data_IF_629707941488
#
_entry.id   IF_629707941488
#
_cell.length_a   1.000
_cell.length_b   1.000
_cell.length_c   1.000
_cell.angle_alpha   90.00
_cell.angle_beta   90.00
_cell.angle_gamma   90.00
#
_symmetry.space_group_name_H-M   'P 1'
#
loop_
_entity.id
_entity.type
_entity.pdbx_description
1 polymer ?
#
# COMPACT_ATOMS: atom_id res chain seq x y z
N UNK A 1 -12.33 -5.25 -2.26
CA UNK A 1 -12.53 -6.50 -1.03
C UNK A 1 -14.25 -6.64 -0.98
N UNK A 2 -14.47 -8.25 -1.08
CA UNK A 2 -15.94 -8.58 -0.45
C UNK A 2 -16.02 -9.43 0.49
N UNK A 3 -17.36 -9.38 1.07
CA UNK A 3 -17.51 -10.52 2.44
C UNK A 3 -19.25 -10.30 2.16
N UNK A 4 -19.30 -11.88 2.67
CA UNK A 4 -21.10 -12.10 2.71
C UNK A 4 -21.81 -11.45 4.24
N UNK A 5 -22.67 -11.19 3.22
CA UNK A 5 -23.63 -9.82 5.00
C UNK A 5 -25.18 -10.33 4.86
N UNK A 6 -25.62 -10.35 5.86
CA UNK A 6 -26.86 -10.90 6.15
C UNK A 6 -27.91 -10.19 5.48
N UNK A 7 -28.97 -10.31 5.20
CA UNK A 7 -29.48 -9.60 3.52
C UNK A 7 -30.33 -8.64 4.61
N UNK A 8 -30.59 -8.51 5.89
CA UNK A 8 -31.57 -7.77 6.57
C UNK A 8 -30.53 -6.63 7.73
N UNK A 9 -29.16 -6.70 6.91
CA UNK A 9 -28.23 -5.66 7.27
C UNK A 9 -28.18 -5.03 5.66
N UNK A 10 -28.69 -4.75 4.63
CA UNK A 10 -29.10 -4.79 3.22
C UNK A 10 -30.01 -4.09 3.21
N UNK A 11 -30.24 -2.75 3.68
CA UNK A 11 -30.93 -1.41 3.73
C UNK A 11 -32.03 -1.29 2.09
N UNK A 12 -30.79 -1.78 1.45
CA UNK A 12 -30.50 -1.18 -0.66
C UNK A 12 -31.23 -2.13 -1.64
N UNK A 13 -31.48 -3.56 -0.37
CA UNK A 13 -32.09 -4.41 -1.49
C UNK A 13 -33.43 -5.09 -0.68
N UNK A 14 -34.23 -5.44 -1.11
CA UNK A 14 -35.84 -5.51 -0.19
C UNK A 14 -35.30 -7.27 -0.29
N UNK A 15 -36.36 -7.82 0.85
CA UNK A 15 -35.78 -9.09 1.77
C UNK A 15 -34.64 -9.12 2.69
N UNK A 16 -35.13 -9.99 3.57
CA UNK A 16 -34.32 -10.29 4.77
C UNK A 16 -33.94 -11.33 5.19
N UNK A 17 -34.34 -12.48 4.42
CA UNK A 17 -33.55 -13.96 4.37
C UNK A 17 -32.43 -13.96 3.62
N UNK A 18 -31.02 -14.99 4.17
CA UNK A 18 -30.35 -15.12 3.22
C UNK A 18 -29.09 -14.10 3.39
N UNK A 19 -28.14 -14.56 2.74
CA UNK A 19 -27.08 -13.71 2.86
C UNK A 19 -26.82 -12.96 1.28
N UNK A 20 -25.87 -12.03 1.07
CA UNK A 20 -25.56 -11.33 -0.13
C UNK A 20 -24.33 -11.24 -0.25
N UNK A 21 -23.41 -11.28 -1.48
CA UNK A 21 -21.96 -10.86 -1.10
C UNK A 21 -21.99 -9.12 -1.45
N UNK A 22 -21.38 -8.47 -0.72
CA UNK A 22 -21.23 -7.41 -0.59
C UNK A 22 -19.63 -6.57 -0.97
N UNK A 23 -20.00 -6.08 -2.41
CA UNK A 23 -18.01 -5.42 -2.73
C UNK A 23 -18.25 -4.02 -2.07
N UNK A 24 -17.30 -4.05 -0.80
CA UNK A 24 -17.31 -2.89 -0.48
C UNK A 24 -16.57 -1.36 -0.73
N UNK A 25 -15.94 -1.50 -2.05
CA UNK A 25 -15.40 -0.76 -2.19
C UNK A 25 -14.28 0.40 -1.29
N UNK A 26 -13.75 -0.37 -0.87
CA UNK A 26 -13.31 0.18 0.55
C UNK A 26 -11.91 0.90 -0.04
N UNK A 27 -11.18 0.95 -1.14
CA UNK A 27 -10.41 1.84 -1.86
C UNK A 27 -10.57 3.45 -1.36
N UNK A 28 -11.91 3.67 -1.54
CA UNK A 28 -12.34 5.18 -1.47
C UNK A 28 -12.76 5.41 0.34
N UNK A 29 -12.00 4.80 1.08
CA UNK A 29 -12.09 4.95 2.75
C UNK A 29 -10.88 5.91 3.09
N UNK A 30 -11.50 7.20 3.52
CA UNK A 30 -11.11 7.91 3.94
C UNK A 30 -11.01 9.51 2.79
N UNK A 31 -11.66 9.36 1.58
CA UNK A 31 -12.21 10.31 0.70
C UNK A 31 -12.78 11.72 1.53
N UNK A 32 -13.78 10.90 2.55
CA UNK A 32 -14.63 12.18 3.13
C UNK A 32 -13.42 12.93 4.52
N UNK A 33 -11.72 12.84 4.18
CA UNK A 33 -10.99 12.72 5.36
C UNK A 33 -10.69 12.21 6.98
N UNK A 34 -12.13 10.95 6.89
CA UNK A 34 -11.73 10.27 8.38
C UNK A 34 -10.06 9.42 8.86
N UNK A 35 -9.05 9.83 7.66
CA UNK A 35 -7.92 9.33 7.72
C UNK A 35 -7.11 10.57 7.51
N UNK A 36 -7.10 11.54 7.45
CA UNK A 36 -6.41 12.44 7.08
C UNK A 36 -5.10 12.59 8.13
N UNK A 37 -5.52 12.43 9.37
CA UNK A 37 -4.74 12.11 10.72
C UNK A 37 -3.32 11.17 10.22
N UNK A 38 -3.32 9.78 9.60
CA UNK A 38 -2.74 9.04 9.57
C UNK A 38 -2.13 9.35 8.28
N UNK A 39 -2.27 10.16 7.64
CA UNK A 39 -2.05 10.41 5.70
C UNK A 39 -0.38 11.39 5.93
N UNK A 40 0.57 10.93 5.66
CA UNK A 40 1.76 11.58 5.16
C UNK A 40 1.85 13.11 4.48
N UNK A 41 2.45 13.66 4.00
CA UNK A 41 2.78 14.60 2.63
C UNK A 41 3.04 14.04 1.71
N UNK A 42 3.88 12.97 2.15
CA UNK A 42 3.86 11.60 0.30
C UNK A 42 2.28 11.49 -0.06
N UNK A 43 1.77 10.71 0.97
CA UNK A 43 0.60 10.27 0.41
C UNK A 43 -0.29 11.61 0.00
N UNK A 44 -0.59 12.60 -0.08
CA UNK A 44 -0.96 14.23 0.04
C UNK A 44 -0.29 14.15 -1.83
N UNK A 45 0.82 14.72 -1.35
CA UNK A 45 1.58 14.54 -3.08
C UNK A 45 1.29 13.10 -3.94
N UNK A 46 1.32 12.13 -3.76
CA UNK A 46 0.71 11.11 -4.58
C UNK A 46 -0.56 11.17 -5.13
N UNK A 47 -1.46 11.50 -3.76
CA UNK A 47 -3.13 11.80 -4.37
C UNK A 47 -2.90 12.86 -5.09
N UNK A 48 -2.75 14.27 -4.98
CA UNK A 48 -2.70 15.50 -5.97
C UNK A 48 -2.21 15.11 -7.15
N UNK A 49 -1.34 14.24 -7.36
CA UNK A 49 -0.46 13.89 -8.68
C UNK A 49 -1.11 12.90 -9.39
N UNK A 50 -2.13 12.39 -8.96
CA UNK A 50 -2.97 10.97 -9.23
C UNK A 50 -4.09 11.21 -10.32
N UNK A 51 -4.69 10.56 -10.98
CA UNK A 51 -5.60 10.75 -11.95
C UNK A 51 -6.90 11.18 -11.48
N UNK A 52 -6.48 11.00 -10.57
CA UNK A 52 -7.93 10.98 -9.22
C UNK A 52 -7.81 11.70 -7.99
N UNK A 53 -7.46 12.86 -8.17
CA UNK A 53 -7.42 13.48 -6.78
C UNK A 53 -8.43 13.23 -5.93
N UNK A 54 -7.69 13.08 -4.76
CA UNK A 54 -9.28 13.42 -3.73
C UNK A 54 -10.22 12.00 -3.24
N UNK A 55 -9.47 10.84 -4.35
CA UNK A 55 -10.02 9.62 -4.57
C UNK A 55 -9.27 8.46 -4.14
N UNK A 56 -9.99 7.57 -3.72
CA UNK A 56 -9.07 6.09 -3.38
C UNK A 56 -8.30 6.57 -2.50
N UNK A 57 -8.44 7.38 -1.33
CA UNK A 57 -7.49 7.67 -0.33
C UNK A 57 -6.53 6.03 0.05
N UNK A 58 -7.55 5.51 0.39
CA UNK A 58 -6.98 4.34 1.38
C UNK A 58 -6.13 3.49 0.19
N UNK A 59 -6.72 3.35 -0.80
CA UNK A 59 -6.10 2.55 -1.86
C UNK A 59 -4.74 2.57 -2.22
N UNK A 60 -4.41 4.15 -2.36
CA UNK A 60 -3.14 4.73 -2.71
C UNK A 60 -2.27 4.49 -1.32
N UNK A 61 -2.96 3.87 -0.45
CA UNK A 61 -1.32 3.89 0.79
C UNK A 61 -1.36 2.38 0.72
N UNK A 62 -1.78 1.56 0.27
CA UNK A 62 -2.27 0.28 0.25
C UNK A 62 -1.57 -0.69 -1.02
N UNK A 63 -2.16 -0.03 -2.23
CA UNK A 63 -2.00 -0.79 -3.68
C UNK A 63 -0.28 -0.85 -4.14
N UNK A 64 -0.16 -1.69 -4.66
CA UNK A 64 1.27 -2.02 -5.70
C UNK A 64 1.29 -0.89 -6.56
N UNK A 65 0.03 -0.41 -7.01
CA UNK A 65 0.43 0.84 -8.28
C UNK A 65 0.67 2.46 -7.62
N UNK A 66 0.84 2.57 -5.96
CA UNK A 66 1.24 3.92 -5.58
C UNK A 66 2.04 4.36 -4.51
N UNK A 67 2.26 2.82 -4.10
CA UNK A 67 3.43 2.52 -2.62
C UNK A 67 5.01 2.92 -3.54
N UNK A 68 4.92 2.59 -4.52
CA UNK A 68 6.51 3.10 -5.27
C UNK A 68 6.17 4.33 -5.61
N UNK A 69 5.18 5.46 -5.76
CA UNK A 69 5.42 6.56 -5.76
C UNK A 69 5.36 7.20 -4.60
N UNK A 70 4.58 6.43 -3.64
CA UNK A 70 5.31 6.97 -2.50
C UNK A 70 6.62 6.57 -2.20
N UNK A 71 7.08 5.81 -2.00
CA UNK A 71 8.45 5.78 -1.90
C UNK A 71 9.73 6.69 -3.00
N UNK A 72 8.94 6.99 -3.73
CA UNK A 72 9.75 8.02 -5.18
C UNK A 72 9.94 9.03 -4.33
N UNK A 73 8.50 9.45 -3.77
CA UNK A 73 8.33 11.25 -3.04
C UNK A 73 9.42 11.09 -2.00
N UNK A 74 9.48 10.28 -0.88
CA UNK A 74 10.29 9.72 0.04
C UNK A 74 11.74 9.65 -0.52
N UNK A 75 12.17 9.37 -1.26
CA UNK A 75 13.71 9.19 -1.65
C UNK A 75 14.18 10.67 -2.95
N UNK A 76 12.96 11.73 -3.40
CA UNK A 76 12.82 12.61 -3.76
C UNK A 76 13.43 13.47 -2.48
N UNK A 77 12.80 13.72 -1.53
CA UNK A 77 13.09 14.67 0.04
C UNK A 77 13.81 14.38 0.64
N UNK A 78 14.52 12.85 0.76
CA UNK A 78 16.08 12.50 1.54
C UNK A 78 16.67 13.11 0.36
N UNK A 79 16.64 12.79 -0.59
CA UNK A 79 17.42 14.00 -1.93
C UNK A 79 17.98 15.34 -1.95
N UNK A 80 16.82 16.33 -1.63
CA UNK A 80 16.77 17.52 -1.69
C UNK A 80 17.56 17.82 0.03
N UNK A 81 17.07 16.93 0.85
CA UNK A 81 17.86 17.11 2.19
C UNK A 81 19.77 16.53 2.15
N UNK A 82 20.16 16.22 0.95
CA UNK A 82 21.63 15.80 1.10
C UNK A 82 21.50 14.25 1.17
N UNK A 83 20.80 13.31 1.91
CA UNK A 83 20.85 12.08 2.70
C UNK A 83 20.82 11.39 1.85
N UNK A 84 20.56 11.13 0.45
CA UNK A 84 20.53 10.45 -0.64
C UNK A 84 21.33 11.09 -1.67
N UNK A 85 21.80 9.92 -2.39
CA UNK A 85 22.31 10.41 -4.31
C UNK A 85 23.31 11.64 -4.46
N UNK A 86 23.80 11.61 -3.48
CA UNK A 86 24.60 12.99 -2.87
C UNK A 86 24.04 14.29 -3.48
N UNK A 87 22.88 14.45 -2.92
CA UNK A 87 22.19 15.22 -3.85
C UNK A 87 21.59 16.25 -4.42
N UNK A 88 21.78 14.66 -5.80
CA UNK A 88 21.23 15.15 -6.97
C UNK A 88 20.46 14.49 -7.38
N UNK A 89 18.75 15.07 -7.37
CA UNK A 89 17.88 14.46 -8.04
C UNK A 89 18.00 14.52 -9.69
N UNK A 90 18.22 12.97 -9.94
CA UNK A 90 18.40 12.34 -11.40
C UNK A 90 16.86 12.50 -11.94
N UNK A 91 16.94 12.63 -13.44
CA UNK A 91 15.94 13.18 -14.03
C UNK A 91 15.22 11.56 -14.22
N UNK A 92 15.81 10.33 -13.63
CA UNK A 92 15.03 8.88 -13.21
C UNK A 92 14.15 9.04 -11.87
N UNK A 93 14.95 9.85 -11.74
CA UNK A 93 14.44 10.13 -9.68
C UNK A 93 12.84 10.93 -9.82
N UNK A 94 12.78 11.58 -11.16
CA UNK A 94 11.63 12.60 -11.11
C UNK A 94 10.76 11.43 -12.25
N UNK A 95 11.13 10.61 -12.75
CA UNK A 95 10.22 9.63 -13.50
C UNK A 95 9.25 8.84 -12.92
N UNK A 96 7.70 9.08 -12.74
CA UNK A 96 6.66 8.79 -12.01
C UNK A 96 6.55 6.83 -12.61
N UNK A 97 6.38 6.45 -11.54
CA UNK A 97 6.30 4.91 -12.16
C UNK A 97 7.42 4.16 -12.10
N UNK A 98 8.71 5.07 -11.77
CA UNK A 98 10.01 4.08 -12.13
C UNK A 98 10.33 3.19 -11.01
N UNK A 99 9.13 3.03 -9.78
CA UNK A 99 9.45 2.06 -8.86
C UNK A 99 8.32 1.38 -8.99
N UNK A 100 7.98 0.36 -10.26
CA UNK A 100 6.59 -0.78 -10.09
C UNK A 100 7.11 -1.62 -8.51
N UNK A 101 6.10 -2.21 -8.44
CA UNK A 101 5.38 -3.13 -7.18
C UNK A 101 6.48 -4.40 -7.34
N UNK A 102 7.30 -4.70 -8.24
CA UNK A 102 8.00 -5.98 -8.15
C UNK A 102 9.56 -5.48 -7.91
N UNK A 103 9.82 -4.06 -8.30
CA UNK A 103 11.01 -3.46 -7.37
C UNK A 103 10.78 -3.68 -6.01
N UNK A 104 9.59 -2.98 -5.21
CA UNK A 104 9.51 -2.92 -3.77
C UNK A 104 9.88 -4.54 -3.30
N UNK A 105 9.18 -5.17 -4.15
CA UNK A 105 9.02 -6.93 -3.53
C UNK A 105 10.81 -7.33 -3.87
N UNK A 106 11.66 -6.88 -4.96
CA UNK A 106 13.31 -7.55 -4.96
C UNK A 106 13.58 -7.01 -3.44
N UNK A 107 13.57 -5.11 -3.32
CA UNK A 107 14.33 -5.18 -2.58
C UNK A 107 14.00 -5.23 -1.23
N UNK A 108 13.00 -5.63 -0.69
CA UNK A 108 12.81 -5.99 0.34
C UNK A 108 12.96 -7.68 0.82
N UNK A 109 13.68 -8.41 -0.67
CA UNK A 109 13.98 -9.40 -0.19
C UNK A 109 15.04 -9.61 0.67
N UNK A 110 14.57 -10.73 1.88
CA UNK A 110 15.66 -11.22 2.87
C UNK A 110 16.93 -11.84 2.40
N UNK A 111 16.62 -12.77 1.53
CA UNK A 111 18.13 -13.46 0.21
C UNK A 111 18.63 -12.51 0.15
N UNK A 112 18.55 -11.17 -0.62
CA UNK A 112 19.25 -10.08 -1.30
C UNK A 112 20.31 -9.19 -0.37
N UNK A 113 21.64 -9.76 -0.94
CA UNK A 113 22.96 -8.93 -0.77
C UNK A 113 22.71 -7.61 -0.87
N UNK A 114 23.33 -6.83 -0.45
CA UNK A 114 23.31 -5.08 -0.37
C UNK A 114 23.40 -4.50 -1.90
N UNK A 115 24.27 -5.60 -2.25
CA UNK A 115 25.07 -5.86 -3.76
C UNK A 115 24.18 -5.65 -4.78
N UNK A 116 22.80 -6.23 -4.58
CA UNK A 116 21.91 -6.83 -5.24
C UNK A 116 21.02 -5.36 -5.64
N UNK A 117 20.53 -5.16 -4.09
CA UNK A 117 19.42 -3.79 -4.32
C UNK A 117 20.25 -2.80 -4.93
N UNK A 118 22.13 -2.58 -4.57
CA UNK A 118 22.36 -1.72 -5.51
C UNK A 118 22.03 -2.12 -7.38
N UNK A 119 22.37 -2.95 -7.35
CA UNK A 119 22.21 -3.48 -8.74
C UNK A 119 21.08 -3.08 -9.70
N UNK A 120 19.64 -3.15 -8.48
CA UNK A 120 18.17 -2.86 -9.00
C UNK A 120 18.54 -1.66 -9.39
N UNK A 121 18.84 -0.73 -8.23
CA UNK A 121 18.78 0.68 -8.28
C UNK A 121 19.85 1.35 -8.81
N UNK A 122 20.84 1.05 -9.95
CA UNK A 122 21.66 1.20 -11.35
C UNK A 122 20.89 0.46 -12.14
N UNK A 123 20.09 -0.28 -12.35
CA UNK A 123 19.69 -0.74 -13.89
C UNK A 123 18.11 0.43 -14.22
N UNK A 124 17.84 1.02 -12.74
CA UNK A 124 16.94 2.08 -12.54
C UNK A 124 17.58 3.03 -13.22
N UNK A 125 18.83 3.04 -13.47
CA UNK A 125 19.25 4.53 -13.63
C UNK A 125 19.96 5.70 -12.81
N UNK A 126 19.64 5.11 -11.05
CA UNK A 126 19.80 5.90 -9.99
C UNK A 126 21.49 5.32 -9.74
N UNK A 127 22.25 6.35 -9.39
CA UNK A 127 23.77 5.71 -9.08
C UNK A 127 23.61 6.66 -7.49
N UNK A 128 23.70 5.00 -7.26
CA UNK A 128 23.44 4.29 -6.01
C UNK A 128 24.58 4.01 -5.34
N UNK A 129 24.78 4.18 -4.11
CA UNK A 129 26.06 3.35 -3.44
C UNK A 129 25.45 2.69 -2.08
N UNK A 130 26.37 2.10 -1.53
CA UNK A 130 25.53 1.17 -0.42
C UNK A 130 25.26 1.07 0.43
N UNK A 131 25.21 2.73 1.03
CA UNK A 131 24.44 3.60 2.26
C UNK A 131 23.44 4.21 1.39
N UNK A 132 23.00 4.26 0.09
CA UNK A 132 21.87 4.67 -0.35
C UNK A 132 20.74 3.63 0.08
N UNK A 133 21.75 2.28 -0.86
CA UNK A 133 21.33 1.04 -0.61
C UNK A 133 20.06 0.45 0.53
N UNK A 134 20.65 0.86 1.53
CA UNK A 134 20.66 0.28 3.22
C UNK A 134 19.30 1.55 3.03
N UNK A 135 19.77 2.95 3.06
CA UNK A 135 18.28 3.84 3.56
C UNK A 135 17.35 3.52 2.29
N UNK A 136 17.28 3.14 1.21
CA UNK A 136 16.28 2.73 0.06
C UNK A 136 15.89 1.44 0.52
N UNK A 137 16.16 0.77 1.20
CA UNK A 137 15.62 -0.41 1.84
C UNK A 137 14.65 -0.04 2.83
N UNK A 138 14.90 0.24 3.55
CA UNK A 138 14.49 0.73 4.97
C UNK A 138 12.99 2.09 4.90
N UNK A 139 13.42 2.49 3.47
CA UNK A 139 12.06 2.67 2.69
C UNK A 139 11.05 2.26 2.24
N UNK A 140 11.66 1.64 1.41
CA UNK A 140 10.25 0.41 0.88
C UNK A 140 9.51 -0.61 2.29
N UNK A 141 10.44 -0.89 3.16
CA UNK A 141 10.46 -1.46 4.07
C UNK A 141 9.45 -0.94 4.98
N UNK A 142 9.51 0.44 5.94
CA UNK A 142 8.41 0.95 5.79
C UNK A 142 7.38 1.58 5.81
N UNK A 143 7.42 2.02 3.74
CA UNK A 143 5.91 1.40 3.83
C UNK A 143 5.18 0.65 3.33
N UNK A 144 5.68 -0.66 2.64
CA UNK A 144 5.66 -1.89 2.37
C UNK A 144 4.17 -2.05 4.08
N UNK A 145 5.36 -2.17 5.45
CA UNK A 145 4.71 -2.88 6.43
C UNK A 145 3.57 -2.13 6.37
N UNK A 146 3.77 -0.45 6.74
CA UNK A 146 2.36 0.23 6.98
C UNK A 146 1.12 0.14 5.85
N UNK A 147 1.51 -0.37 4.59
CA UNK A 147 0.68 -0.85 3.52
C UNK A 147 -0.01 -2.23 3.93
N UNK A 148 0.71 -2.81 4.48
CA UNK A 148 0.44 -4.64 5.04
C UNK A 148 -0.67 -4.36 6.43
N UNK A 149 -0.22 -3.62 7.13
CA UNK A 149 -0.83 -2.74 8.49
C UNK A 149 -1.66 -2.22 8.28
N UNK A 150 -2.48 -1.34 7.36
CA UNK A 150 -3.83 -0.47 7.02
C UNK A 150 -3.93 -2.00 6.28
N UNK A 151 -4.01 -2.94 5.24
CA UNK A 151 -4.87 -3.60 4.79
C UNK A 151 -5.41 -5.00 6.48
N UNK A 152 -4.53 -4.93 7.06
CA UNK A 152 -5.16 -5.66 8.12
C UNK A 152 -5.47 -5.37 9.31
N UNK A 153 -5.99 -4.06 9.16
CA UNK A 153 -7.03 -3.35 10.22
C UNK A 153 -8.80 -3.00 9.60
N UNK A 154 -8.15 -2.58 8.26
CA UNK A 154 -9.52 -3.18 7.44
C UNK A 154 -10.15 -4.42 7.45
N UNK A 155 -9.05 -5.39 7.09
CA UNK A 155 -9.90 -6.73 6.97
C UNK A 155 -9.63 -7.46 8.92
N UNK A 156 -9.47 -6.47 9.83
CA UNK A 156 -9.69 -7.07 10.76
C UNK A 156 -11.12 -6.38 11.15
N UNK A 157 -12.06 -5.18 10.58
CA UNK A 157 -12.80 -4.89 11.03
C UNK A 157 -14.24 -5.74 10.47
N UNK A 158 -13.58 -6.18 8.63
CA UNK A 158 -15.18 -7.05 8.06
C UNK A 158 -15.21 -7.99 8.77
N UNK A 159 -14.15 -9.21 9.62
CA UNK A 159 -13.85 -10.41 10.20
C UNK A 159 -15.03 -9.98 11.27
N UNK A 160 -14.79 -8.96 12.39
CA UNK A 160 -15.21 -8.28 13.21
C UNK A 160 -16.63 -8.26 13.34
N UNK A 161 -16.96 -7.35 12.01
CA UNK A 161 -18.18 -7.41 11.67
C UNK A 161 -19.27 -8.35 11.30
N UNK A 162 -18.90 -9.78 10.93
CA UNK A 162 -19.43 -10.82 10.94
C UNK A 162 -19.49 -11.74 11.91
N UNK A 163 -18.19 -11.74 12.68
CA UNK A 163 -18.45 -12.25 14.26
C UNK A 163 -19.79 -11.77 14.69
N UNK A 164 -19.67 -10.68 15.16
CA UNK A 164 -20.64 -9.83 15.94
C UNK A 164 -22.07 -10.08 15.01
N UNK A 165 -22.26 -10.06 13.91
CA UNK A 165 -23.39 -10.11 13.10
C UNK A 165 -24.15 -11.77 13.57
N UNK A 166 -23.33 -12.53 13.46
CA UNK A 166 -23.58 -14.02 13.95
C UNK A 166 -23.38 -14.33 15.38
N UNK A 167 -23.55 -13.34 16.06
CA UNK A 167 -23.49 -13.59 17.85
C UNK A 167 -22.33 -14.59 17.89
N UNK A 168 -21.49 -14.83 17.42
CA UNK A 168 -20.10 -15.90 17.65
C UNK A 168 -19.56 -15.32 19.09
N UNK A 169 -18.88 -15.94 19.85
CA UNK A 169 -17.92 -15.17 20.57
C UNK A 169 -16.46 -15.66 20.08
N UNK A 170 -16.46 -16.71 19.02
CA UNK A 170 -15.63 -17.18 18.09
C UNK A 170 -15.54 -17.74 16.63
N UNK A 171 -14.93 -16.70 15.99
CA UNK A 171 -15.33 -16.86 14.01
C UNK A 171 -13.93 -17.59 13.39
N UNK A 172 -14.10 -18.36 12.62
CA UNK A 172 -13.26 -19.05 12.08
C UNK A 172 -13.86 -18.96 10.59
N UNK A 173 -13.02 -18.20 9.92
CA UNK A 173 -13.33 -18.09 8.96
C UNK A 173 -11.65 -18.03 7.33
N UNK A 174 -11.97 -18.23 6.27
CA UNK A 174 -11.30 -18.04 5.09
C UNK A 174 -11.18 -17.25 4.40
N UNK A 175 -10.13 -16.23 3.76
CA UNK A 175 -10.20 -15.07 3.60
C UNK A 175 -10.01 -15.40 2.10
N UNK A 176 -10.29 -15.67 0.83
CA UNK A 176 -9.54 -16.14 -0.41
C UNK A 176 -8.85 -14.55 -1.22
N UNK A 177 -7.38 -14.31 -1.35
CA UNK A 177 -6.64 -13.41 -1.58
C UNK A 177 -6.10 -13.45 -2.97
N UNK A 178 -5.61 -12.58 -3.78
CA UNK A 178 -5.06 -12.62 -4.88
C UNK A 178 -4.83 -11.12 -5.12
N UNK A 179 -3.42 -10.58 -5.93
CA UNK A 179 -3.25 -9.54 -6.16
C UNK A 179 -1.39 -9.80 -6.86
N UNK A 180 -1.02 -8.98 -7.14
CA UNK A 180 0.72 -9.46 -7.57
C UNK A 180 1.52 -8.80 -6.09
N UNK A 181 1.05 -7.74 -5.84
CA UNK A 181 2.00 -7.54 -4.63
C UNK A 181 1.81 -8.74 -3.45
N UNK A 182 0.53 -8.81 -3.00
CA UNK A 182 0.48 -10.08 -2.42
C UNK A 182 1.25 -11.32 -2.27
N UNK A 183 1.03 -11.64 -3.26
CA UNK A 183 1.80 -12.81 -3.97
C UNK A 183 3.55 -12.73 -3.82
N UNK A 184 4.09 -11.69 -4.53
CA UNK A 184 5.20 -11.24 -4.44
C UNK A 184 6.18 -10.86 -2.89
N UNK A 185 5.62 -9.89 -2.87
CA UNK A 185 6.28 -9.79 -1.49
C UNK A 185 6.46 -10.22 -0.73
N UNK A 186 7.94 -9.86 -0.15
CA UNK A 186 8.60 -11.01 1.13
C UNK A 186 7.62 -11.17 2.52
N UNK A 187 7.79 -12.00 3.11
CA UNK A 187 6.95 -12.01 4.62
C UNK A 187 7.82 -11.80 5.64
#
# INVERSE_FOLDING_TARGET
MCYMEEMRNIELVEGDEGKMCINTEWGGFGDNGCIDDIRTQYDKEVDEGSLNPGKQRYEKMTSGMYLGEIVRQILIDLTKQGLLFRGQISERLRTRGIFETKFLSQIESDRLALLQVRRILQQLGLDSTCEDSIVVKEVCGAVSRRAAQLYGAGLAAIVEKRREDQGLEHLKITVGVDGTLYKLHPQ
#
